data_IF_486975643672
#
_entry.id   IF_486975643672
#
_cell.length_a   1.000
_cell.length_b   1.000
_cell.length_c   1.000
_cell.angle_alpha   90.00
_cell.angle_beta   90.00
_cell.angle_gamma   90.00
#
_symmetry.space_group_name_H-M   'P 1'
#
loop_
_entity.id
_entity.type
_entity.pdbx_description
1 polymer ?
#
# COMPACT_ATOMS: atom_id res chain seq x y z
N UNK A 1 -16.75 -28.07 -7.88
CA UNK A 1 -15.44 -29.12 -7.32
C UNK A 1 -14.24 -29.19 -8.28
N UNK A 2 -13.03 -28.27 -7.38
CA UNK A 2 -12.34 -28.68 -7.80
C UNK A 2 -11.26 -28.77 -6.83
N UNK A 3 -10.61 -29.61 -6.82
CA UNK A 3 -9.97 -30.06 -5.12
C UNK A 3 -8.40 -29.58 -5.52
N UNK A 4 -8.19 -28.17 -4.52
CA UNK A 4 -6.23 -28.05 -4.62
C UNK A 4 -5.40 -28.64 -3.78
N UNK A 5 -4.68 -29.75 -4.19
CA UNK A 5 -3.63 -30.16 -3.58
C UNK A 5 -2.21 -29.80 -2.97
N UNK A 6 -2.42 -29.42 -1.81
CA UNK A 6 -1.02 -28.61 -1.33
C UNK A 6 -0.08 -29.52 -1.33
N UNK A 7 1.50 -29.18 -2.27
CA UNK A 7 2.55 -29.97 -2.33
C UNK A 7 3.41 -29.02 -1.30
N UNK A 8 3.69 -30.19 0.07
CA UNK A 8 4.88 -29.60 1.10
C UNK A 8 6.13 -29.56 0.46
N UNK A 9 7.08 -29.06 0.38
CA UNK A 9 8.31 -28.62 0.29
C UNK A 9 9.36 -30.02 0.82
N UNK A 10 9.86 -30.44 0.24
CA UNK A 10 11.11 -31.75 0.50
C UNK A 10 12.41 -30.92 1.41
N UNK A 11 12.61 -31.36 2.32
CA UNK A 11 13.82 -31.20 2.90
C UNK A 11 15.31 -31.86 2.25
N UNK A 12 16.46 -31.14 2.33
CA UNK A 12 17.49 -31.67 1.78
C UNK A 12 18.57 -32.15 2.67
N UNK A 13 18.28 -33.39 3.59
CA UNK A 13 19.41 -34.11 4.63
C UNK A 13 20.61 -33.98 3.73
N UNK A 14 22.16 -33.50 4.35
CA UNK A 14 23.08 -33.76 3.89
C UNK A 14 24.31 -33.38 5.05
N UNK A 15 24.77 -34.24 5.60
CA UNK A 15 25.70 -34.26 6.76
C UNK A 15 27.27 -33.95 6.79
N UNK A 16 27.48 -33.48 8.25
CA UNK A 16 29.04 -33.26 8.49
C UNK A 16 30.17 -33.56 7.68
N UNK A 17 31.37 -32.27 8.03
CA UNK A 17 32.73 -33.14 8.76
C UNK A 17 33.35 -32.14 8.85
N UNK A 18 33.89 -33.06 10.32
CA UNK A 18 34.66 -31.59 11.39
C UNK A 18 36.38 -31.47 10.50
N UNK A 19 36.82 -30.40 11.15
CA UNK A 19 38.25 -30.71 12.11
C UNK A 19 39.55 -29.67 11.69
N UNK A 20 39.77 -28.72 12.39
CA UNK A 20 41.61 -28.37 13.08
C UNK A 20 41.55 -27.28 13.41
N UNK A 21 41.50 -26.74 14.69
CA UNK A 21 42.13 -25.64 15.10
C UNK A 21 43.86 -26.03 15.01
N UNK A 22 44.84 -24.79 15.37
CA UNK A 22 45.34 -25.03 16.46
C UNK A 22 45.42 -23.22 16.24
N UNK A 23 45.69 -22.63 18.14
CA UNK A 23 46.61 -21.69 17.84
C UNK A 23 47.78 -21.89 18.55
N UNK A 24 48.65 -21.31 19.43
CA UNK A 24 48.88 -20.05 19.10
C UNK A 24 50.45 -19.12 19.23
N UNK A 25 50.39 -17.86 19.13
CA UNK A 25 51.57 -17.48 19.91
C UNK A 25 51.67 -16.03 19.91
N UNK A 26 51.62 -15.77 21.22
CA UNK A 26 52.29 -14.44 22.05
C UNK A 26 53.45 -13.49 21.10
N UNK A 27 53.00 -11.99 21.93
CA UNK A 27 53.93 -11.61 21.44
C UNK A 27 53.48 -9.57 21.49
N UNK A 28 52.91 -8.64 22.89
CA UNK A 28 54.08 -8.25 23.30
C UNK A 28 53.87 -6.35 22.80
N UNK A 29 53.49 -5.61 23.65
CA UNK A 29 53.97 -4.09 24.21
C UNK A 29 53.00 -3.59 23.88
N UNK A 30 52.09 -2.67 24.87
CA UNK A 30 51.76 -0.94 25.14
C UNK A 30 53.25 0.04 25.12
N UNK A 31 52.79 1.04 24.45
CA UNK A 31 52.71 1.85 25.25
C UNK A 31 51.43 3.19 25.23
N UNK A 32 51.20 3.51 26.72
CA UNK A 32 50.16 4.79 27.06
C UNK A 32 50.31 5.58 26.31
N UNK A 33 49.02 6.57 26.04
CA UNK A 33 49.15 8.20 26.25
C UNK A 33 47.58 8.42 25.48
N UNK A 34 47.06 8.75 26.62
CA UNK A 34 45.85 9.73 26.89
C UNK A 34 46.26 11.60 26.38
N UNK A 35 44.83 12.12 25.90
CA UNK A 35 43.91 12.32 26.62
C UNK A 35 42.76 12.87 25.25
N UNK A 36 41.71 12.26 26.02
CA UNK A 36 40.51 13.41 25.31
C UNK A 36 40.17 13.78 24.52
N UNK A 37 39.22 13.59 23.22
CA UNK A 37 38.69 14.23 22.15
C UNK A 37 36.96 13.72 22.57
N UNK A 38 36.32 14.60 23.11
CA UNK A 38 35.09 14.69 23.00
C UNK A 38 34.15 14.94 21.82
N UNK A 39 33.71 13.56 21.29
CA UNK A 39 33.21 13.69 19.64
C UNK A 39 31.43 14.16 19.98
N UNK A 40 31.20 15.27 19.62
CA UNK A 40 29.53 15.43 19.81
C UNK A 40 28.69 14.44 19.36
N UNK A 41 27.86 13.53 20.05
CA UNK A 41 26.71 12.52 19.78
C UNK A 41 26.14 13.37 18.20
N UNK A 42 26.07 12.19 17.63
CA UNK A 42 24.93 13.03 16.24
C UNK A 42 23.63 13.35 17.00
N UNK A 43 22.81 14.31 16.85
CA UNK A 43 21.93 15.03 17.06
C UNK A 43 20.71 13.65 16.55
N UNK A 44 19.99 12.91 17.22
CA UNK A 44 18.64 11.91 16.24
C UNK A 44 18.29 13.31 15.90
N UNK A 45 17.77 12.76 14.22
CA UNK A 45 16.86 13.79 12.79
C UNK A 45 15.47 13.82 13.94
N UNK A 46 15.39 15.31 13.84
CA UNK A 46 14.15 15.84 14.54
C UNK A 46 13.02 15.39 13.42
N UNK A 47 11.93 14.45 13.85
CA UNK A 47 10.94 13.93 12.85
C UNK A 47 10.27 15.91 12.31
N UNK A 48 10.91 16.09 11.16
CA UNK A 48 10.06 17.39 10.74
C UNK A 48 8.36 17.11 10.42
N UNK A 49 7.61 17.06 11.50
CA UNK A 49 6.14 17.16 10.74
C UNK A 49 6.19 17.98 9.27
N UNK A 50 5.79 17.48 8.20
CA UNK A 50 5.36 18.35 7.19
C UNK A 50 4.26 18.97 7.45
N UNK A 51 4.77 20.60 6.99
CA UNK A 51 3.50 20.99 7.07
C UNK A 51 2.20 20.55 6.62
N UNK A 52 0.77 20.82 7.27
CA UNK A 52 -0.51 20.40 6.18
C UNK A 52 -0.07 20.87 4.76
N UNK A 53 -1.96 20.19 3.97
CA UNK A 53 -1.43 21.23 2.90
C UNK A 53 -2.12 22.72 2.31
N UNK A 54 -1.18 23.44 1.81
CA UNK A 54 -1.71 24.98 1.73
C UNK A 54 -3.16 24.92 2.08
N UNK A 55 -3.81 25.77 2.83
CA UNK A 55 -5.05 26.50 3.32
C UNK A 55 -6.31 26.29 2.09
N UNK A 56 -5.16 27.03 0.87
CA UNK A 56 -6.39 26.97 -0.40
C UNK A 56 -6.28 25.37 -1.18
N UNK A 57 -6.10 24.38 -0.84
CA UNK A 57 -6.12 23.21 -1.26
C UNK A 57 -7.14 22.69 -0.26
N UNK A 58 -7.00 22.46 0.84
CA UNK A 58 -7.66 21.89 2.12
C UNK A 58 -9.64 22.17 2.21
N UNK A 59 -9.71 23.29 1.29
CA UNK A 59 -10.69 23.86 1.86
C UNK A 59 -11.86 23.02 0.20
N UNK A 60 -11.02 22.43 -0.62
CA UNK A 60 -11.62 21.87 -1.84
C UNK A 60 -12.10 20.56 -1.70
N UNK A 61 -12.17 19.93 -1.09
CA UNK A 61 -12.59 18.61 -0.69
C UNK A 61 -13.12 17.99 0.91
N UNK A 62 -13.79 16.94 0.84
CA UNK A 62 -14.26 16.68 2.61
C UNK A 62 -13.14 15.55 2.52
N UNK A 63 -12.81 15.24 3.88
CA UNK A 63 -12.67 13.79 4.22
C UNK A 63 -13.29 13.12 4.54
N UNK A 64 -14.71 13.54 4.84
CA UNK A 64 -15.43 12.09 5.45
C UNK A 64 -16.76 12.03 4.52
N UNK A 65 -17.31 13.01 3.45
CA UNK A 65 -17.75 12.48 2.39
C UNK A 65 -17.67 11.59 1.39
N UNK A 66 -18.25 10.41 1.74
CA UNK A 66 -17.76 9.12 0.51
C UNK A 66 -17.81 9.64 -0.73
N UNK A 67 -18.29 10.76 -1.27
CA UNK A 67 -18.31 11.26 -2.57
C UNK A 67 -17.26 11.82 -2.55
N UNK A 68 -16.34 12.30 -1.77
CA UNK A 68 -15.01 13.34 -2.39
C UNK A 68 -13.90 11.98 -2.76
N UNK A 69 -13.05 12.88 -3.28
CA UNK A 69 -12.00 12.58 -3.88
C UNK A 69 -10.89 12.24 -2.39
N UNK A 70 -10.91 13.05 -1.49
CA UNK A 70 -10.02 13.57 -0.92
C UNK A 70 -10.86 12.47 0.73
N UNK A 71 -11.80 11.76 0.98
CA UNK A 71 -12.54 10.77 1.62
C UNK A 71 -11.09 10.05 2.15
N UNK A 72 -11.30 9.98 3.63
CA UNK A 72 -10.14 9.61 4.25
C UNK A 72 -10.79 8.00 4.73
N UNK A 73 -10.56 7.03 4.53
CA UNK A 73 -11.33 5.81 4.79
C UNK A 73 -9.87 4.78 5.57
N UNK A 74 -10.02 4.73 7.11
CA UNK A 74 -8.62 3.28 7.32
C UNK A 74 -9.62 3.33 8.78
N UNK A 75 -8.85 2.57 9.58
CA UNK A 75 -9.17 1.98 10.87
C UNK A 75 -9.71 2.54 11.51
N UNK A 76 -9.22 3.40 11.82
CA UNK A 76 -10.23 4.75 12.42
C UNK A 76 -11.28 5.60 12.14
N UNK A 77 -11.41 5.57 10.69
CA UNK A 77 -12.83 6.25 10.26
C UNK A 77 -13.36 5.25 8.83
N UNK A 78 -14.26 5.03 9.40
CA UNK A 78 -15.30 4.28 8.59
C UNK A 78 -16.20 5.10 7.61
N UNK A 79 -16.58 4.36 6.53
CA UNK A 79 -17.66 5.31 5.55
C UNK A 79 -18.90 5.51 6.55
N UNK A 80 -19.25 6.86 6.32
CA UNK A 80 -20.94 7.06 6.56
C UNK A 80 -21.86 7.76 5.71
N UNK A 81 -22.69 6.86 5.28
CA UNK A 81 -23.22 5.55 5.85
C UNK A 81 -22.48 4.21 5.51
N UNK A 82 -22.18 3.48 7.12
CA UNK A 82 -20.92 2.14 6.35
C UNK A 82 -21.56 1.23 5.19
N UNK A 83 -23.15 1.11 4.73
CA UNK A 83 -23.32 0.85 3.58
C UNK A 83 -23.23 1.69 2.52
N UNK A 84 -22.26 2.18 2.12
CA UNK A 84 -22.48 3.56 1.06
C UNK A 84 -21.72 2.60 -0.24
N UNK A 85 -22.10 3.05 -1.15
CA UNK A 85 -21.96 2.98 -2.56
C UNK A 85 -22.36 4.03 -3.75
N UNK A 86 -21.05 4.11 -4.65
CA UNK A 86 -21.07 4.64 -5.48
C UNK A 86 -22.33 4.50 -6.26
N UNK A 87 -22.91 6.12 -7.21
CA UNK A 87 -23.71 6.14 -7.89
C UNK A 87 -23.40 6.51 -9.64
N UNK A 88 -22.39 6.43 -9.42
CA UNK A 88 -21.59 6.53 -10.59
C UNK A 88 -20.04 5.31 -11.10
N UNK A 89 -20.96 4.16 -10.69
CA UNK A 89 -19.90 3.09 -11.14
C UNK A 89 -19.93 2.72 -12.68
N UNK A 90 -18.19 2.52 -13.24
CA UNK A 90 -18.45 2.72 -14.49
C UNK A 90 -17.23 1.28 -14.64
N UNK A 91 -17.57 0.50 -16.16
CA UNK A 91 -16.26 -0.28 -16.33
C UNK A 91 -15.42 0.46 -17.07
N UNK A 92 -14.01 0.51 -16.70
CA UNK A 92 -12.95 1.59 -17.50
C UNK A 92 -12.73 0.75 -18.91
N UNK A 93 -12.46 1.82 -19.77
CA UNK A 93 -11.83 0.85 -21.16
C UNK A 93 -10.05 0.36 -21.06
N UNK A 94 -9.61 -0.45 -19.91
CA UNK A 94 -8.57 -0.44 -19.57
C UNK A 94 -8.69 -2.52 -19.60
N UNK A 95 -7.08 -3.08 -19.94
CA UNK A 95 -6.99 -4.48 -19.67
C UNK A 95 -7.49 -4.91 -18.20
N UNK A 96 -8.54 -5.97 -17.90
CA UNK A 96 -9.28 -6.36 -17.11
C UNK A 96 -8.79 -7.66 -16.85
N UNK A 97 -8.56 -7.96 -15.46
CA UNK A 97 -7.75 -9.08 -14.94
C UNK A 97 -9.34 -9.67 -13.80
N UNK A 98 -10.40 -9.23 -13.92
CA UNK A 98 -11.51 -9.82 -12.88
C UNK A 98 -12.66 -9.06 -13.91
N UNK A 99 -13.68 -9.13 -13.46
CA UNK A 99 -15.08 -9.23 -14.07
C UNK A 99 -16.21 -8.82 -13.03
N UNK A 100 -17.58 -8.41 -12.97
CA UNK A 100 -18.41 -8.17 -12.59
C UNK A 100 -18.03 -6.56 -11.69
N UNK A 101 -18.35 -6.74 -10.17
CA UNK A 101 -18.49 -5.30 -9.43
C UNK A 101 -16.94 -4.89 -9.79
N UNK A 102 -15.96 -6.19 -9.37
CA UNK A 102 -14.34 -5.91 -8.64
C UNK A 102 -14.36 -5.48 -10.07
N UNK A 103 -14.58 -4.95 -11.39
CA UNK A 103 -14.47 -4.41 -12.74
C UNK A 103 -14.56 -3.38 -12.57
N UNK A 104 -15.78 -2.63 -11.80
CA UNK A 104 -16.19 -1.33 -10.91
C UNK A 104 -15.27 -0.27 -10.79
N UNK A 105 -15.36 1.22 -11.55
CA UNK A 105 -14.58 2.39 -10.67
C UNK A 105 -15.59 3.35 -10.60
N UNK A 106 -15.46 4.01 -9.77
CA UNK A 106 -16.04 6.14 -9.82
C UNK A 106 -15.90 6.22 -10.99
N UNK A 107 -16.82 6.94 -11.82
CA UNK A 107 -16.33 8.06 -13.49
C UNK A 107 -15.35 8.32 -13.05
N UNK A 108 -14.94 9.18 -12.22
CA UNK A 108 -13.74 10.36 -12.22
C UNK A 108 -12.39 9.30 -12.03
N UNK A 109 -12.50 8.35 -11.29
CA UNK A 109 -11.45 7.30 -11.23
C UNK A 109 -11.05 6.45 -12.65
N UNK A 110 -12.35 5.61 -13.45
CA UNK A 110 -12.10 5.45 -14.54
C UNK A 110 -11.55 5.68 -15.20
N UNK A 111 -11.82 6.83 -15.75
CA UNK A 111 -11.24 8.06 -16.58
C UNK A 111 -9.79 8.57 -16.25
N UNK A 112 -9.08 8.52 -15.17
CA UNK A 112 -8.18 8.48 -14.54
C UNK A 112 -6.68 7.15 -15.20
N UNK A 113 -8.15 6.22 -14.77
CA UNK A 113 -7.11 5.21 -14.82
C UNK A 113 -7.10 4.43 -15.96
N UNK A 114 -7.98 5.30 -17.03
CA UNK A 114 -7.65 5.09 -18.54
C UNK A 114 -6.16 5.79 -19.38
N UNK A 115 -6.03 6.84 -18.78
CA UNK A 115 -4.78 7.97 -18.50
C UNK A 115 -3.11 7.19 -17.99
N UNK A 116 -3.82 6.61 -16.93
CA UNK A 116 -2.25 6.29 -16.73
C UNK A 116 -2.24 4.79 -17.29
N UNK A 117 -3.16 3.72 -17.49
CA UNK A 117 -2.80 2.79 -18.35
C UNK A 117 -2.30 2.80 -19.71
N UNK A 118 -3.00 3.97 -20.43
CA UNK A 118 -2.58 4.10 -21.28
C UNK A 118 -0.76 4.90 -21.65
N UNK A 119 -0.68 5.63 -20.74
CA UNK A 119 0.68 6.14 -20.38
C UNK A 119 1.28 5.07 -20.42
N UNK A 120 1.58 3.98 -19.18
CA UNK A 120 2.14 2.97 -18.95
C UNK A 120 2.37 1.88 -20.30
N UNK A 121 1.19 1.96 -21.09
CA UNK A 121 1.74 1.03 -22.08
C UNK A 121 1.94 1.59 -23.57
N UNK A 122 2.12 3.34 -23.24
CA UNK A 122 3.38 3.66 -24.47
C UNK A 122 4.44 3.06 -23.83
N UNK A 123 4.87 3.25 -22.65
CA UNK A 123 6.22 2.85 -22.35
C UNK A 123 6.96 1.41 -22.61
N UNK A 124 5.52 0.39 -22.63
CA UNK A 124 5.78 -0.65 -22.71
C UNK A 124 5.98 -1.93 -21.54
N UNK A 125 4.94 -0.78 -20.37
CA UNK A 125 4.47 -1.79 -19.48
C UNK A 125 3.08 -1.98 -19.89
N UNK A 126 2.81 -3.24 -19.47
CA UNK A 126 1.34 -3.84 -19.18
C UNK A 126 1.05 -3.93 -17.65
N UNK A 127 -0.59 -3.39 -17.88
CA UNK A 127 -0.90 -3.61 -16.38
C UNK A 127 -2.41 -3.85 -16.65
N UNK A 128 -2.80 -4.61 -15.75
CA UNK A 128 -4.48 -5.12 -15.54
C UNK A 128 -5.08 -4.40 -14.18
N UNK A 129 -6.23 -3.88 -14.51
CA UNK A 129 -7.42 -3.70 -13.11
C UNK A 129 -7.45 -4.98 -12.50
N UNK A 130 -7.27 -5.71 -11.43
CA UNK A 130 -6.83 -6.78 -10.48
C UNK A 130 -8.06 -6.83 -9.39
N UNK A 131 -8.70 -5.62 -9.10
CA UNK A 131 -9.52 -5.57 -8.33
C UNK A 131 -9.96 -4.16 -8.11
N UNK A 132 -11.31 -3.44 -7.64
CA UNK A 132 -11.86 -2.35 -8.40
C UNK A 132 -13.03 -2.02 -7.30
N UNK A 133 -14.06 -1.90 -7.21
CA UNK A 133 -15.09 -1.28 -6.57
C UNK A 133 -15.00 -2.66 -5.79
N UNK A 134 -15.90 -2.94 -4.39
CA UNK A 134 -16.10 -3.68 -3.57
C UNK A 134 -16.85 -3.39 -2.61
N UNK A 135 -18.45 -3.85 -2.82
CA UNK A 135 -19.81 -3.73 -2.19
C UNK A 135 -19.53 -3.46 -0.79
N UNK A 136 -20.36 -3.36 0.39
CA UNK A 136 -20.18 -4.00 1.69
C UNK A 136 -19.92 -4.98 2.24
N UNK A 137 -21.32 -5.61 1.09
CA UNK A 137 -21.23 -7.01 1.64
C UNK A 137 -20.40 -8.10 0.86
N UNK A 138 -19.71 -7.46 -0.01
CA UNK A 138 -18.91 -8.36 -0.56
C UNK A 138 -17.51 -8.45 0.09
N UNK A 139 -17.06 -7.04 1.04
CA UNK A 139 -15.81 -6.91 1.77
C UNK A 139 -16.07 -8.15 3.31
N UNK A 140 -17.56 -7.56 3.51
CA UNK A 140 -17.83 -8.53 4.86
C UNK A 140 -17.66 -10.21 4.27
N UNK A 141 -17.80 -10.59 3.11
CA UNK A 141 -17.35 -11.88 2.88
C UNK A 141 -16.18 -12.56 2.78
N UNK A 142 -15.12 -11.36 2.45
CA UNK A 142 -13.83 -11.58 2.11
C UNK A 142 -13.41 -11.61 3.76
N UNK A 143 -13.49 -10.33 4.78
CA UNK A 143 -13.26 -10.16 5.50
C UNK A 143 -13.02 -11.37 6.55
N UNK A 144 -14.24 -11.96 6.60
CA UNK A 144 -14.92 -13.42 7.61
C UNK A 144 -14.29 -14.44 7.23
N UNK A 145 -13.77 -14.28 5.52
CA UNK A 145 -13.15 -15.15 5.22
C UNK A 145 -11.66 -15.44 5.59
N UNK A 146 -11.39 -14.16 5.91
CA UNK A 146 -10.04 -13.94 6.37
C UNK A 146 -9.84 -14.41 8.08
N UNK A 147 -10.80 -14.02 8.63
CA UNK A 147 -11.57 -14.17 9.85
C UNK A 147 -11.28 -15.61 10.29
N UNK A 148 -11.70 -16.48 9.39
CA UNK A 148 -11.97 -18.20 9.97
C UNK A 148 -10.40 -18.45 9.44
N UNK A 149 -9.74 -18.30 8.46
CA UNK A 149 -8.22 -18.68 8.19
C UNK A 149 -6.81 -18.33 9.03
N UNK A 150 -7.54 -17.42 9.30
CA UNK A 150 -6.37 -16.50 10.62
C UNK A 150 -6.33 -16.28 12.08
N UNK A 151 -7.65 -16.07 11.95
CA UNK A 151 -8.33 -14.85 13.06
C UNK A 151 -8.49 -13.96 12.81
N UNK A 152 -9.37 -12.96 13.87
CA UNK A 152 -9.31 -11.31 13.65
C UNK A 152 -8.27 -10.41 13.72
N UNK A 153 -7.12 -10.95 14.28
CA UNK A 153 -5.86 -10.25 14.96
C UNK A 153 -5.00 -10.33 13.33
N UNK A 154 -5.00 -11.78 12.92
CA UNK A 154 -4.43 -11.77 11.76
C UNK A 154 -5.57 -11.01 10.18
N UNK A 155 -6.62 -11.22 10.24
CA UNK A 155 -7.68 -10.21 9.51
C UNK A 155 -7.56 -9.12 9.54
N UNK A 156 -7.58 -8.62 10.40
CA UNK A 156 -7.28 -6.83 10.54
C UNK A 156 -6.14 -6.33 10.39
N UNK A 157 -4.91 -7.24 9.70
CA UNK A 157 -3.97 -6.96 8.75
C UNK A 157 -4.07 -6.97 7.67
N UNK A 158 -4.64 -7.86 7.04
CA UNK A 158 -4.77 -8.50 5.95
C UNK A 158 -5.91 -8.11 5.07
N UNK A 159 -7.07 -7.47 5.51
CA UNK A 159 -8.25 -7.00 4.66
C UNK A 159 -9.05 -6.15 5.67
N UNK A 160 -9.09 -5.11 5.43
CA UNK A 160 -10.34 -3.73 5.69
C UNK A 160 -11.72 -4.53 6.72
N UNK A 161 -12.20 -4.19 7.64
CA UNK A 161 -13.47 -4.78 8.44
C UNK A 161 -14.09 -4.29 7.39
N UNK A 162 -15.82 -4.52 7.09
CA UNK A 162 -16.79 -3.69 6.46
C UNK A 162 -17.26 -2.17 6.65
N UNK A 163 -16.71 -1.74 5.71
CA UNK A 163 -17.06 0.31 6.13
C UNK A 163 -15.66 0.81 5.98
N UNK A 164 -14.85 -0.09 6.10
CA UNK A 164 -13.77 0.62 6.07
C UNK A 164 -12.33 0.35 4.99
N UNK A 165 -13.33 -0.43 3.96
CA UNK A 165 -12.22 -0.16 2.66
C UNK A 165 -12.52 0.98 1.46
N UNK A 166 -11.53 1.53 1.12
CA UNK A 166 -10.99 2.24 0.35
C UNK A 166 -11.68 1.68 -0.82
N UNK A 167 -11.82 0.15 -1.44
CA UNK A 167 -12.48 -0.41 -2.40
C UNK A 167 -14.14 -0.19 -2.49
N UNK A 168 -14.98 0.39 -1.24
CA UNK A 168 -16.30 1.05 -1.03
C UNK A 168 -16.58 1.93 -1.84
N UNK A 169 -15.47 3.21 -1.93
CA UNK A 169 -15.70 4.47 -2.51
C UNK A 169 -15.66 4.16 -3.72
N UNK A 170 -14.82 3.21 -4.85
CA UNK A 170 -14.65 3.40 -6.10
C UNK A 170 -13.60 4.36 -6.24
N UNK A 171 -13.06 4.96 -5.82
CA UNK A 171 -11.91 5.92 -5.26
C UNK A 171 -10.28 5.02 -5.28
N UNK A 172 -10.46 3.95 -5.24
CA UNK A 172 -9.26 2.52 -5.65
C UNK A 172 -9.33 1.80 -6.19
N UNK A 173 -8.23 1.06 -6.80
CA UNK A 173 -7.72 0.09 -7.07
C UNK A 173 -6.76 -0.73 -7.04
N UNK A 174 -6.83 -2.03 -7.15
CA UNK A 174 -5.46 -2.82 -7.40
C UNK A 174 -4.83 -3.22 -8.66
N UNK A 175 -3.75 -3.05 -8.99
CA UNK A 175 -3.29 -3.27 -10.23
C UNK A 175 -2.09 -4.72 -10.33
N UNK A 176 -2.86 -5.46 -11.71
CA UNK A 176 -1.71 -6.44 -11.50
C UNK A 176 -0.37 -6.59 -12.76
N UNK A 177 0.58 -7.28 -13.09
CA UNK A 177 1.35 -7.02 -14.52
C UNK A 177 0.86 -7.61 -15.38
N UNK A 178 -0.65 -8.47 -15.55
CA UNK A 178 -1.57 -8.89 -17.02
C UNK A 178 -1.32 -10.21 -16.82
N UNK A 179 -0.16 -10.46 -16.45
CA UNK A 179 -0.18 -11.75 -16.49
C UNK A 179 -0.49 -12.94 -14.91
N UNK A 180 -0.52 -12.03 -14.01
CA UNK A 180 -1.35 -12.01 -12.82
C UNK A 180 -0.21 -13.10 -11.91
N UNK A 181 1.36 -12.89 -12.29
CA UNK A 181 2.48 -13.19 -11.34
C UNK A 181 2.67 -12.07 -10.16
N UNK A 182 2.81 -12.57 -9.57
CA UNK A 182 3.00 -11.89 -7.99
C UNK A 182 1.82 -11.11 -7.37
N UNK A 183 0.79 -11.51 -8.01
CA UNK A 183 -0.63 -10.69 -7.58
C UNK A 183 -0.55 -11.05 -6.19
N UNK A 184 -1.08 -9.32 -5.81
CA UNK A 184 -1.67 -9.19 -4.15
C UNK A 184 -0.24 -9.93 -3.02
N UNK A 185 1.00 -10.22 -3.73
CA UNK A 185 1.98 -10.72 -2.74
C UNK A 185 2.81 -9.46 -3.12
N UNK A 186 3.90 -9.69 -1.78
CA UNK A 186 5.19 -8.69 -1.54
C UNK A 186 6.31 -8.50 -3.15
N UNK A 187 6.20 -9.80 -3.78
CA UNK A 187 7.09 -9.74 -4.74
C UNK A 187 6.49 -9.01 -6.24
N UNK A 188 5.20 -8.28 -5.66
CA UNK A 188 4.78 -7.26 -7.15
C UNK A 188 5.63 -6.50 -6.76
N UNK A 189 6.00 -5.92 -6.19
CA UNK A 189 6.94 -4.45 -5.51
C UNK A 189 7.88 -4.59 -7.22
N UNK A 190 8.64 -6.16 -7.29
CA UNK A 190 9.57 -5.56 -7.98
C UNK A 190 8.85 -6.20 -10.14
N UNK A 191 7.69 -5.82 -9.70
CA UNK A 191 7.35 -6.18 -11.33
C UNK A 191 7.43 -4.58 -11.91
N UNK A 192 7.22 -4.58 -13.55
CA UNK A 192 7.44 -3.58 -13.88
C UNK A 192 6.18 -2.42 -13.64
N UNK A 193 5.07 -3.08 -13.46
CA UNK A 193 3.88 -2.21 -13.35
C UNK A 193 3.45 -1.49 -11.86
N UNK A 194 4.39 -2.19 -10.92
CA UNK A 194 4.48 -1.59 -9.42
C UNK A 194 5.50 -0.22 -9.83
N UNK A 195 6.62 -1.11 -10.27
CA UNK A 195 7.83 0.10 -10.18
C UNK A 195 7.03 1.23 -11.39
N UNK A 196 6.61 1.06 -12.35
CA UNK A 196 5.80 2.12 -13.43
C UNK A 196 5.18 3.14 -12.49
N UNK A 197 4.19 2.36 -11.71
CA UNK A 197 3.10 3.54 -10.84
C UNK A 197 3.65 4.19 -9.75
N UNK A 198 4.60 3.72 -9.54
CA UNK A 198 5.41 4.24 -8.03
C UNK A 198 5.74 5.56 -8.38
N UNK A 199 6.50 5.58 -9.54
CA UNK A 199 7.23 6.51 -10.03
C UNK A 199 6.65 7.59 -10.67
N UNK A 200 4.89 7.28 -11.53
CA UNK A 200 4.44 7.61 -12.25
C UNK A 200 3.01 8.11 -11.85
N UNK A 201 2.35 7.21 -11.10
CA UNK A 201 0.77 7.28 -10.80
C UNK A 201 0.21 8.33 -10.16
N UNK A 202 1.22 9.90 -9.62
CA UNK A 202 1.10 10.87 -9.19
C UNK A 202 0.56 11.75 -10.12
N UNK A 203 1.00 11.77 -11.32
CA UNK A 203 0.56 12.72 -12.50
C UNK A 203 -0.46 12.36 -13.59
N UNK A 204 -1.20 11.23 -12.79
CA UNK A 204 -2.56 10.76 -13.33
C UNK A 204 -3.25 11.03 -11.59
N UNK A 205 -3.29 11.19 -10.78
CA UNK A 205 -3.72 11.40 -9.41
C UNK A 205 -4.00 10.47 -8.20
N UNK A 206 -2.96 9.42 -9.10
CA UNK A 206 -2.95 8.17 -8.03
C UNK A 206 -1.98 8.43 -6.96
N UNK A 207 -1.85 7.86 -6.00
CA UNK A 207 -0.67 7.81 -5.02
C UNK A 207 -0.73 6.29 -4.52
N UNK A 208 0.42 5.39 -4.27
CA UNK A 208 0.58 4.05 -3.71
C UNK A 208 0.06 3.94 -2.30
N UNK A 209 -1.18 3.83 -1.89
CA UNK A 209 -1.78 4.06 -0.37
C UNK A 209 -1.26 3.42 0.18
N UNK A 210 -0.51 2.21 0.64
CA UNK A 210 -0.08 1.78 1.38
C UNK A 210 1.50 1.53 1.69
N UNK A 211 2.18 2.77 1.84
CA UNK A 211 3.70 2.27 0.94
C UNK A 211 4.61 1.42 1.90
N UNK A 212 5.77 1.18 1.70
CA UNK A 212 6.59 0.30 2.55
C UNK A 212 6.99 0.79 3.69
N UNK A 213 6.74 0.61 4.96
CA UNK A 213 7.59 1.00 6.15
C UNK A 213 6.83 2.12 7.14
N UNK A 214 5.05 2.37 6.36
CA UNK A 214 4.41 3.03 7.57
C UNK A 214 3.44 2.19 7.73
N UNK A 215 3.35 0.76 7.84
CA UNK A 215 1.78 0.19 8.41
C UNK A 215 1.58 1.01 9.73
N UNK A 216 2.89 1.66 10.49
CA UNK A 216 2.48 2.15 11.73
C UNK A 216 1.55 3.57 12.00
N UNK A 217 1.43 3.76 10.63
CA UNK A 217 0.62 4.77 10.06
C UNK A 217 -0.68 5.11 9.82
N UNK A 218 -0.79 3.54 8.87
CA UNK A 218 -1.72 3.34 7.78
C UNK A 218 -2.28 2.34 8.45
N UNK A 219 -1.82 1.32 8.99
CA UNK A 219 -2.75 0.21 9.73
C UNK A 219 -2.45 -1.25 8.82
N UNK A 220 -2.14 -1.34 7.03
CA UNK A 220 -2.04 -2.31 6.79
C UNK A 220 -0.54 -2.40 6.30
N UNK A 221 0.25 -3.56 5.78
CA UNK A 221 1.85 -3.77 5.04
C UNK A 221 1.29 -3.06 4.00
N UNK A 222 2.40 -3.15 3.08
CA UNK A 222 2.90 -2.67 1.78
C UNK A 222 2.37 -2.94 0.76
N UNK A 223 1.15 -2.48 0.28
CA UNK A 223 0.40 -3.06 -0.99
C UNK A 223 1.22 -2.03 -2.27
N UNK A 224 1.85 -2.43 -3.00
CA UNK A 224 2.50 -1.70 -3.95
C UNK A 224 1.46 -1.91 -5.19
N UNK A 225 0.74 -2.79 -5.33
CA UNK A 225 -0.58 -2.49 -6.24
C UNK A 225 -1.58 -1.70 -6.22
N UNK A 226 -1.86 -1.35 -4.52
CA UNK A 226 -3.06 -0.38 -4.14
C UNK A 226 -3.00 1.13 -4.75
N UNK A 227 -3.45 1.34 -5.50
CA UNK A 227 -3.66 3.01 -6.00
C UNK A 227 -4.98 3.35 -5.71
N UNK A 228 -4.55 4.82 -5.13
CA UNK A 228 -5.73 5.72 -4.57
C UNK A 228 -5.44 7.11 -5.20
N UNK A 229 -6.97 7.45 -6.04
CA UNK A 229 -7.09 8.48 -6.46
C UNK A 229 -7.53 9.81 -5.44
N UNK A 230 -6.89 10.79 -5.66
CA UNK A 230 -6.73 11.75 -4.60
C UNK A 230 -6.44 13.31 -5.38
N UNK A 231 -6.84 13.14 -6.95
CA UNK A 231 -6.59 14.02 -8.02
C UNK A 231 -5.33 14.59 -7.79
N UNK A 232 -4.91 14.84 -9.90
CA UNK A 232 -3.37 15.20 -9.65
C UNK A 232 -2.62 16.37 -8.70
N UNK A 233 -3.64 17.42 -8.46
CA UNK A 233 -2.81 18.50 -7.92
C UNK A 233 -2.27 18.08 -6.42
N UNK A 234 -2.82 17.45 -5.95
CA UNK A 234 -2.56 16.75 -4.58
C UNK A 234 -1.84 15.81 -4.67
N UNK A 235 -1.83 14.59 -5.32
CA UNK A 235 -1.15 13.52 -5.63
C UNK A 235 0.48 13.95 -6.27
N UNK A 236 0.44 15.07 -6.88
CA UNK A 236 1.66 15.92 -7.56
C UNK A 236 2.27 16.26 -6.00
N UNK A 237 1.59 17.30 -5.40
CA UNK A 237 2.08 18.14 -4.16
C UNK A 237 2.48 17.04 -2.99
N UNK A 238 1.80 16.11 -2.87
CA UNK A 238 2.39 14.85 -1.53
C UNK A 238 3.68 14.75 -2.10
N UNK A 239 4.07 13.84 -3.46
CA UNK A 239 5.38 13.42 -4.06
C UNK A 239 6.57 14.76 -3.83
N UNK A 240 5.95 16.08 -4.14
CA UNK A 240 7.14 17.18 -4.14
C UNK A 240 7.62 17.78 -2.68
N UNK A 241 6.77 17.15 -1.69
CA UNK A 241 6.93 17.32 -0.28
C UNK A 241 7.48 16.38 0.51
N UNK A 242 7.63 14.93 -0.47
CA UNK A 242 7.82 13.83 0.34
C UNK A 242 7.33 13.26 0.83
N UNK A 243 5.77 13.16 1.24
CA UNK A 243 4.92 12.91 2.29
C UNK A 243 4.16 11.61 1.37
N UNK A 244 4.28 10.64 2.23
CA UNK A 244 3.92 9.16 1.84
C UNK A 244 2.77 8.46 2.09
N UNK A 245 2.11 8.89 3.13
CA UNK A 245 0.83 8.68 3.41
C UNK A 245 -0.20 10.12 3.62
N UNK A 246 -1.64 9.54 3.62
CA UNK A 246 -2.95 10.41 3.36
C UNK A 246 -2.80 10.66 4.58
N UNK A 247 -2.71 9.92 5.63
CA UNK A 247 -3.12 10.69 7.07
C UNK A 247 -1.72 11.34 7.48
N UNK A 248 -0.46 11.45 6.92
CA UNK A 248 0.56 12.94 7.54
C UNK A 248 -0.07 14.16 6.26
N UNK A 249 -0.34 13.80 5.05
CA UNK A 249 -0.77 14.18 4.56
C UNK A 249 -1.92 15.45 4.54
N UNK A 250 -3.62 14.93 5.19
CA UNK A 250 -3.87 15.81 5.70
C UNK A 250 -3.93 16.12 7.20
N UNK A 251 -2.71 15.83 8.22
CA UNK A 251 -2.63 16.22 9.12
C UNK A 251 -3.52 15.60 10.38
N UNK A 252 -3.99 14.38 9.89
CA UNK A 252 -4.35 13.31 10.76
C UNK A 252 -4.19 12.37 11.35
N UNK A 253 -4.47 11.65 12.37
CA UNK A 253 -3.24 10.46 13.48
C UNK A 253 -3.41 9.38 12.73
N UNK A 254 -2.51 8.88 13.05
CA UNK A 254 -2.21 7.27 12.82
C UNK A 254 -3.36 6.35 12.87
N UNK A 255 -3.33 5.12 12.35
CA UNK A 255 -4.67 4.51 12.44
C UNK A 255 -4.12 2.85 12.13
N UNK A 256 -3.04 2.35 13.05
CA UNK A 256 -2.40 1.17 13.26
C UNK A 256 -3.55 0.05 13.18
N UNK A 257 -4.35 0.32 14.51
CA UNK A 257 -5.52 -0.60 14.96
C UNK A 257 -6.32 0.00 15.23
N UNK A 258 -7.92 -0.94 15.00
CA UNK A 258 -8.99 -0.58 15.16
C UNK A 258 -9.63 -0.18 16.50
N UNK A 259 -10.20 0.85 16.64
CA UNK A 259 -10.41 1.63 17.73
C UNK A 259 -11.35 0.53 18.98
#
# INVERSE_FOLDING_TARGET
MAVLAACAPSEPSGSVSAGHTPSPTTGTTLPTTDPASVSPSPASPESSVAAPPSSAMSAQHSLSDPTSPWVLVNKHRPLEPPQFAPADLVQPGIRLAVGGEAALLNSTTAAAAEKLFAAAAAEGVIMALASGYRSYSTQAATYNGYVGSMGQAGADHASARPGHSEHQTGWSFDISDGGGACSFQPCFAGQPAATWAAGNAHKYGFVVRYPLQFHEITGYYYESWHLRYIGVEAATDMVQRGISTLEEYFGLEAAPDYL
#
